data_IF_478520304483
#
_entry.id   IF_478520304483
#
_cell.length_a   1.000
_cell.length_b   1.000
_cell.length_c   1.000
_cell.angle_alpha   90.00
_cell.angle_beta   90.00
_cell.angle_gamma   90.00
#
_symmetry.space_group_name_H-M   'P 1'
#
loop_
_entity.id
_entity.type
_entity.pdbx_description
1 polymer ?
#
# COMPACT_ATOMS: atom_id res chain seq x y z
N UNK A 1 14.81 4.10 -23.77
CA UNK A 1 15.56 5.64 -22.98
C UNK A 1 14.71 6.62 -21.70
N UNK A 2 15.12 6.36 -20.65
CA UNK A 2 14.18 7.04 -19.39
C UNK A 2 14.27 8.96 -19.88
N UNK A 3 13.09 9.36 -19.48
CA UNK A 3 12.84 10.54 -20.33
C UNK A 3 13.01 12.21 -19.11
N UNK A 4 13.83 12.87 -18.54
CA UNK A 4 14.15 13.75 -17.65
C UNK A 4 12.40 14.53 -17.79
N UNK A 5 11.98 14.25 -16.82
CA UNK A 5 11.22 15.62 -16.13
C UNK A 5 11.67 16.53 -15.43
N UNK A 6 11.53 18.24 -15.65
CA UNK A 6 11.76 19.12 -14.64
C UNK A 6 10.93 19.29 -14.09
N UNK A 7 10.02 19.55 -12.76
CA UNK A 7 9.41 20.33 -12.09
C UNK A 7 9.80 21.10 -10.87
N UNK A 8 9.41 22.32 -10.45
CA UNK A 8 9.46 22.86 -9.45
C UNK A 8 8.96 22.35 -7.92
N UNK A 9 9.45 21.78 -7.06
CA UNK A 9 9.14 21.58 -5.59
C UNK A 9 8.80 22.21 -4.95
N UNK A 10 9.09 23.45 -4.98
CA UNK A 10 9.04 24.87 -3.46
C UNK A 10 10.37 24.38 -2.19
N UNK A 11 10.38 25.49 -1.50
CA UNK A 11 11.29 25.68 -0.22
C UNK A 11 10.87 24.51 0.34
N UNK A 12 9.54 24.23 0.83
CA UNK A 12 9.95 23.36 1.75
C UNK A 12 9.84 22.21 1.26
N UNK A 13 9.70 21.52 0.54
CA UNK A 13 10.38 20.10 -0.55
C UNK A 13 11.51 20.11 -0.22
N UNK A 14 12.31 21.07 -0.87
CA UNK A 14 13.78 21.20 -1.05
C UNK A 14 14.68 20.92 0.23
N UNK A 15 13.75 21.73 1.42
CA UNK A 15 14.54 21.33 2.52
C UNK A 15 14.78 20.16 2.77
N UNK A 16 13.51 19.68 3.06
CA UNK A 16 12.94 17.95 3.37
C UNK A 16 14.11 17.07 2.48
N UNK A 17 14.42 17.44 1.10
CA UNK A 17 15.44 16.42 -0.09
C UNK A 17 16.95 16.62 0.56
N UNK A 18 17.04 18.37 1.02
CA UNK A 18 18.41 18.62 1.34
C UNK A 18 18.78 18.04 2.52
N UNK A 19 17.90 17.91 3.83
CA UNK A 19 18.48 16.62 4.82
C UNK A 19 18.28 15.71 4.64
N UNK A 20 17.25 14.88 3.75
CA UNK A 20 17.48 13.46 3.52
C UNK A 20 18.80 13.00 2.59
N UNK A 21 19.40 13.97 1.97
CA UNK A 21 20.38 13.72 1.59
C UNK A 21 21.66 14.25 2.76
N UNK A 22 21.88 15.17 3.28
CA UNK A 22 22.71 15.65 4.16
C UNK A 22 22.71 14.69 5.50
N UNK A 23 21.48 14.04 5.71
CA UNK A 23 22.18 12.95 6.47
C UNK A 23 22.24 11.37 5.89
N UNK A 24 22.32 11.51 4.74
CA UNK A 24 23.31 10.33 4.24
C UNK A 24 22.25 8.99 3.91
N UNK A 25 20.76 9.24 3.78
CA UNK A 25 19.73 8.33 4.28
C UNK A 25 19.51 8.31 2.31
N UNK A 26 20.20 9.42 1.87
CA UNK A 26 19.76 9.75 0.14
C UNK A 26 21.43 9.58 -0.46
N UNK A 27 22.03 9.33 -1.41
CA UNK A 27 23.11 9.87 -2.55
C UNK A 27 22.71 11.11 -3.22
N UNK A 28 21.80 10.79 -3.53
CA UNK A 28 20.83 12.77 -4.44
C UNK A 28 19.49 12.72 -4.05
N UNK A 29 19.00 13.95 -4.38
CA UNK A 29 17.59 14.35 -4.05
C UNK A 29 16.71 13.69 -4.70
N UNK A 30 17.19 13.32 -6.66
CA UNK A 30 16.51 12.60 -7.21
C UNK A 30 16.45 11.47 -7.16
N UNK A 31 17.33 10.58 -6.47
CA UNK A 31 17.39 9.44 -5.45
C UNK A 31 16.34 9.24 -4.88
N UNK A 32 16.22 10.27 -3.81
CA UNK A 32 15.56 10.24 -2.63
C UNK A 32 13.58 10.83 -3.13
N UNK A 33 13.69 11.28 -4.21
CA UNK A 33 12.00 11.11 -5.20
C UNK A 33 11.74 10.07 -5.53
N UNK A 34 12.63 9.44 -6.15
CA UNK A 34 12.46 8.21 -6.56
C UNK A 34 12.15 6.95 -5.75
N UNK A 35 12.39 7.02 -4.79
CA UNK A 35 12.34 6.53 -3.46
C UNK A 35 10.97 6.82 -2.96
N UNK A 36 10.38 8.36 -2.78
CA UNK A 36 8.93 8.14 -2.40
C UNK A 36 8.45 8.16 -3.60
N UNK A 37 8.15 8.33 -5.04
CA UNK A 37 7.22 7.89 -5.85
C UNK A 37 7.58 5.89 -5.64
N UNK A 38 8.19 5.31 -5.53
CA UNK A 38 8.36 3.93 -5.51
C UNK A 38 7.32 3.71 -4.43
N UNK A 39 7.21 4.55 -2.76
CA UNK A 39 6.55 4.08 -1.88
C UNK A 39 4.54 4.12 -2.08
N UNK A 40 4.66 5.83 -2.85
CA UNK A 40 3.52 6.07 -3.45
C UNK A 40 3.05 4.77 -4.25
N UNK A 41 3.43 4.40 -5.28
CA UNK A 41 3.00 3.37 -5.97
C UNK A 41 2.81 1.67 -5.05
N UNK A 42 3.62 1.30 -4.63
CA UNK A 42 3.20 0.87 -3.64
C UNK A 42 2.34 0.34 -2.76
N UNK A 43 2.20 1.43 -1.98
CA UNK A 43 1.01 1.92 -1.56
C UNK A 43 -0.36 1.79 -2.35
N UNK A 44 -1.00 2.84 -3.53
CA UNK A 44 -2.12 2.79 -4.22
C UNK A 44 -1.93 1.16 -5.03
N UNK A 45 -0.73 0.13 -5.01
CA UNK A 45 -0.79 -1.04 -5.30
C UNK A 45 -1.68 -2.26 -4.45
N UNK A 46 -0.78 -1.95 -2.99
CA UNK A 46 -1.42 -2.73 -1.94
C UNK A 46 -3.26 -2.21 -1.64
N UNK A 47 -3.27 -0.34 -2.13
CA UNK A 47 -4.63 -0.62 -1.63
C UNK A 47 -5.94 -0.78 -2.79
N UNK A 48 -5.14 -0.98 -4.49
CA UNK A 48 -6.33 -1.57 -5.24
C UNK A 48 -6.63 -3.03 -5.06
N UNK A 49 -5.62 -3.88 -4.27
CA UNK A 49 -5.75 -5.32 -4.62
C UNK A 49 -6.47 -5.29 -2.79
N UNK A 50 -6.26 -4.58 -1.91
CA UNK A 50 -7.30 -4.52 -0.69
C UNK A 50 -8.92 -4.32 -1.41
N UNK A 51 -9.25 -3.36 -2.13
CA UNK A 51 -10.14 -3.35 -2.65
C UNK A 51 -10.78 -3.91 -3.49
N UNK A 52 -10.35 -4.62 -4.28
CA UNK A 52 -10.67 -5.66 -4.71
C UNK A 52 -10.58 -7.04 -4.11
N UNK A 53 -10.10 -7.37 -3.27
CA UNK A 53 -10.38 -8.71 -2.61
C UNK A 53 -11.86 -8.04 -1.28
N UNK A 54 -11.73 -7.26 -0.81
CA UNK A 54 -13.17 -7.14 -0.17
C UNK A 54 -14.27 -6.81 -1.50
N UNK A 55 -13.99 -6.45 -2.41
CA UNK A 55 -15.70 -6.18 -3.35
C UNK A 55 -15.60 -7.65 -3.86
N UNK A 56 -14.66 -8.81 -3.64
CA UNK A 56 -14.78 -10.34 -4.21
C UNK A 56 -15.34 -10.66 -2.71
N UNK A 57 -15.30 -10.56 -1.75
CA UNK A 57 -15.66 -11.29 -0.84
C UNK A 57 -17.48 -10.63 -0.74
N UNK A 58 -17.74 -9.39 -0.78
CA UNK A 58 -19.37 -8.81 -0.90
C UNK A 58 -19.73 -9.52 -1.65
N UNK A 59 -19.31 -9.59 -3.57
CA UNK A 59 -20.27 -10.28 -4.29
C UNK A 59 -19.87 -11.86 -3.49
N UNK A 60 -19.29 -12.55 -2.97
CA UNK A 60 -19.41 -13.97 -2.55
C UNK A 60 -20.25 -14.42 -1.37
N UNK A 61 -20.74 -13.14 -0.32
CA UNK A 61 -21.57 -12.96 0.42
C UNK A 61 -22.91 -12.63 -0.06
N UNK A 62 -23.29 -11.77 -1.50
CA UNK A 62 -24.77 -11.60 -1.87
C UNK A 62 -24.96 -12.44 -3.08
N UNK A 63 -23.98 -13.35 -3.25
CA UNK A 63 -24.21 -15.07 -3.53
C UNK A 63 -24.65 -15.87 -3.04
N UNK A 64 -24.85 -15.61 -1.45
CA UNK A 64 -24.87 -16.70 -0.62
C UNK A 64 -23.63 -17.55 -0.59
N UNK A 65 -22.55 -17.92 -0.73
CA UNK A 65 -21.09 -18.21 -0.50
C UNK A 65 -20.79 -17.88 1.03
N UNK A 66 -20.76 -16.79 1.69
CA UNK A 66 -20.75 -16.29 2.71
C UNK A 66 -21.16 -17.49 4.11
N UNK A 67 -20.51 -17.87 4.80
CA UNK A 67 -20.41 -18.53 6.11
C UNK A 67 -21.07 -17.44 7.31
N UNK A 68 -21.80 -17.68 7.95
CA UNK A 68 -22.53 -16.71 9.08
C UNK A 68 -22.35 -17.44 10.33
N UNK A 69 -21.46 -17.36 11.62
CA UNK A 69 -21.28 -17.81 12.79
C UNK A 69 -21.63 -17.37 13.55
N UNK A 70 -22.25 -17.69 14.61
CA UNK A 70 -23.42 -17.58 15.85
C UNK A 70 -22.54 -17.08 16.82
N UNK A 71 -21.07 -17.15 16.48
CA UNK A 71 -20.07 -16.82 17.84
C UNK A 71 -18.46 -17.28 17.01
N UNK A 72 -17.85 -16.40 17.86
CA UNK A 72 -16.71 -16.22 17.60
C UNK A 72 -15.42 -17.82 18.09
N UNK A 73 -16.16 -18.30 19.26
CA UNK A 73 -15.89 -19.65 19.53
C UNK A 73 -16.26 -20.70 18.15
N UNK A 74 -17.53 -20.74 17.87
CA UNK A 74 -17.74 -21.51 16.79
C UNK A 74 -16.91 -21.16 15.33
N UNK A 75 -16.55 -20.01 14.97
CA UNK A 75 -15.72 -20.07 14.13
C UNK A 75 -13.60 -20.36 14.39
N UNK A 76 -13.54 -20.59 15.88
CA UNK A 76 -12.34 -21.17 16.39
C UNK A 76 -12.73 -22.70 16.32
N UNK A 77 -13.70 -23.12 16.42
CA UNK A 77 -14.20 -24.39 16.18
C UNK A 77 -13.72 -24.60 14.82
N UNK A 78 -14.72 -24.59 13.94
CA UNK A 78 -14.34 -24.58 11.99
C UNK A 78 -13.36 -24.54 12.13
N UNK A 79 -12.31 -23.28 12.14
CA UNK A 79 -10.98 -23.40 11.84
C UNK A 79 -10.14 -24.36 12.42
N UNK A 80 -10.46 -24.91 13.79
CA UNK A 80 -9.22 -25.85 14.51
C UNK A 80 -9.43 -27.07 14.12
N UNK A 81 -11.03 -27.74 12.81
CA UNK A 81 -11.10 -28.52 12.77
C UNK A 81 -11.04 -29.06 11.17
N UNK A 82 -10.52 -27.92 10.33
CA UNK A 82 -10.12 -28.15 9.28
C UNK A 82 -8.65 -28.71 8.81
N UNK A 83 -7.94 -29.00 10.08
CA UNK A 83 -6.59 -29.95 9.46
C UNK A 83 -7.05 -31.16 9.53
#
# INVERSE_FOLDING_TARGET
MARAKTFSLGDNYDGILADLVRNGRFGTETEAVRAGIRMLADHELKMRALRKDIQTADAEIEAGLGKEYPSGADLLKDLMNER
#
